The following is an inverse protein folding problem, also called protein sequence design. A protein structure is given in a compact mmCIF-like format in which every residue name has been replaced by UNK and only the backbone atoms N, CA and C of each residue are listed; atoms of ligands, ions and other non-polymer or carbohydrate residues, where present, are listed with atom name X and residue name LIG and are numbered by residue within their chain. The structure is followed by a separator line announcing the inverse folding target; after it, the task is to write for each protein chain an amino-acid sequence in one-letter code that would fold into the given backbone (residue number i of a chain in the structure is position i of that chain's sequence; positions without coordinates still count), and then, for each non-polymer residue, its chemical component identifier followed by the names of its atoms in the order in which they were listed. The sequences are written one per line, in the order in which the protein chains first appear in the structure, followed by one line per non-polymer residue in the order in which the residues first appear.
data_IF_061707063601
#
_entry.id   IF_061707063601
#
_cell.length_a   1.000
_cell.length_b   1.000
_cell.length_c   1.000
_cell.angle_alpha   90.00
_cell.angle_beta   90.00
_cell.angle_gamma   90.00
#
_symmetry.space_group_name_H-M   'P 1'
#
loop_
_entity.id
_entity.type
_entity.pdbx_description
1 polymer ?
#
# COMPACT_ATOMS: atom_id res chain seq x y z
N UNK A 1 8.95 25.40 15.45
CA UNK A 1 7.94 26.12 15.48
C UNK A 1 6.39 25.40 15.29
N UNK A 2 5.66 24.75 15.99
CA UNK A 2 4.73 24.25 16.39
C UNK A 2 3.47 25.37 15.60
N UNK A 3 3.46 24.54 14.44
CA UNK A 3 1.56 25.43 13.36
C UNK A 3 0.67 24.41 14.22
N UNK A 4 -0.27 24.96 14.73
CA UNK A 4 -1.63 24.53 14.92
C UNK A 4 -2.41 23.35 13.63
N UNK A 5 -2.54 22.20 13.89
CA UNK A 5 -2.96 22.10 12.96
C UNK A 5 -4.63 22.37 12.36
N UNK A 6 -4.67 22.05 11.26
CA UNK A 6 -5.52 22.59 10.53
C UNK A 6 -7.30 22.27 11.22
N UNK A 7 -8.19 23.70 11.31
CA UNK A 7 -9.40 23.13 11.48
C UNK A 7 -9.95 22.04 11.02
N UNK A 8 -11.04 20.89 11.81
CA UNK A 8 -11.63 20.60 11.38
C UNK A 8 -12.79 21.19 10.51
N UNK A 9 -13.24 20.50 9.19
CA UNK A 9 -14.36 20.63 8.58
C UNK A 9 -15.31 19.51 8.95
N UNK A 10 -16.58 19.84 8.97
CA UNK A 10 -17.24 19.36 8.91
C UNK A 10 -17.74 18.74 7.44
N UNK A 11 -17.62 17.53 7.54
CA UNK A 11 -17.63 16.92 5.93
C UNK A 11 -16.12 15.97 5.54
N UNK A 12 -15.27 16.24 6.28
CA UNK A 12 -13.72 15.52 5.82
C UNK A 12 -13.97 14.08 6.36
N UNK A 13 -13.69 13.47 4.48
CA UNK A 13 -13.57 11.90 4.82
C UNK A 13 -12.52 11.56 5.74
N UNK A 14 -11.58 12.00 5.78
CA UNK A 14 -10.10 11.16 6.38
C UNK A 14 -9.31 12.23 7.46
N UNK A 15 -10.40 12.19 8.44
CA UNK A 15 -10.38 13.40 9.75
C UNK A 15 -8.96 12.71 10.88
N UNK A 16 -8.84 11.59 10.34
CA UNK A 16 -7.65 11.33 11.33
C UNK A 16 -6.47 11.48 10.31
N UNK A 17 -6.15 11.33 9.07
CA UNK A 17 -5.34 11.72 8.30
C UNK A 17 -5.04 13.01 7.93
N UNK A 18 -5.96 14.04 8.42
CA UNK A 18 -6.17 15.29 8.15
C UNK A 18 -5.34 15.99 9.55
N UNK A 19 -4.90 15.47 10.39
CA UNK A 19 -4.24 15.64 11.86
C UNK A 19 -2.42 15.57 11.28
N UNK A 20 -2.22 15.40 10.38
CA UNK A 20 -1.08 15.14 9.59
C UNK A 20 -0.21 16.22 8.82
N UNK A 21 0.56 16.78 8.80
CA UNK A 21 0.60 17.89 8.12
C UNK A 21 1.00 17.09 6.61
N UNK A 22 0.43 18.11 5.66
CA UNK A 22 1.05 17.30 4.47
C UNK A 22 2.45 16.93 3.69
N UNK A 23 3.44 18.19 4.17
CA UNK A 23 4.64 18.34 3.76
C UNK A 23 5.06 17.25 4.54
N UNK A 24 4.91 16.65 5.64
CA UNK A 24 5.44 15.47 6.66
C UNK A 24 4.63 14.05 5.70
N UNK A 25 3.64 14.11 4.74
CA UNK A 25 3.12 12.75 4.26
C UNK A 25 3.81 12.90 2.96
N UNK A 26 3.89 14.02 2.39
CA UNK A 26 5.00 13.97 1.33
C UNK A 26 6.25 13.60 1.41
N UNK A 27 6.68 14.03 2.15
CA UNK A 27 8.15 13.67 2.38
C UNK A 27 8.16 12.09 2.91
N UNK A 28 7.27 11.60 2.80
CA UNK A 28 7.56 10.18 3.50
C UNK A 28 6.94 9.28 1.88
N UNK A 29 6.57 9.57 1.22
CA UNK A 29 5.93 8.89 -0.11
C UNK A 29 6.83 9.01 -1.49
N UNK A 30 7.03 8.04 -2.09
CA UNK A 30 8.00 8.08 -3.68
C UNK A 30 7.07 8.97 -4.70
N UNK A 31 6.24 8.77 -4.77
CA UNK A 31 4.78 9.33 -5.78
C UNK A 31 3.88 8.79 -5.32
N UNK A 32 2.37 8.69 -6.18
CA UNK A 32 1.43 8.29 -6.09
C UNK A 32 0.34 9.42 -5.26
N UNK A 33 -0.62 8.28 -4.10
CA UNK A 33 -1.52 8.74 -3.69
C UNK A 33 -0.62 9.82 -2.47
N UNK A 34 -1.55 10.42 -1.45
CA UNK A 34 -1.54 10.64 -0.09
C UNK A 34 -1.91 9.07 0.78
N UNK A 35 -0.90 8.64 0.45
CA UNK A 35 -0.34 7.14 1.69
C UNK A 35 -1.28 7.57 2.88
N UNK A 36 -1.64 8.00 3.78
CA UNK A 36 -2.63 8.31 4.63
C UNK A 36 -3.89 8.33 4.78
N UNK A 37 -4.48 8.98 3.06
CA UNK A 37 -5.77 8.49 2.93
C UNK A 37 -6.41 7.37 2.59
N UNK A 38 -5.26 6.94 1.79
CA UNK A 38 -5.77 5.03 1.24
C UNK A 38 -5.29 4.63 2.71
N UNK A 39 -4.49 4.46 3.74
CA UNK A 39 -4.60 3.94 4.85
C UNK A 39 -5.91 3.96 6.03
N UNK A 40 -6.32 5.33 5.98
CA UNK A 40 -7.02 5.42 6.55
C UNK A 40 -8.80 5.13 5.96
N UNK A 41 -8.65 5.16 4.52
CA UNK A 41 -9.83 4.86 3.72
C UNK A 41 -9.72 2.81 3.95
N UNK A 42 -8.90 2.49 3.63
CA UNK A 42 -8.84 0.57 3.77
C UNK A 42 -8.83 0.27 5.42
N UNK A 43 -8.31 1.49 6.29
CA UNK A 43 -8.55 0.87 8.05
C UNK A 43 -10.18 1.11 8.18
N UNK A 44 -11.09 1.46 7.37
CA UNK A 44 -12.12 2.27 8.05
C UNK A 44 -12.91 0.63 7.79
N UNK A 45 -12.75 -0.06 6.99
CA UNK A 45 -13.40 -1.26 6.63
C UNK A 45 -12.66 -2.63 7.53
N UNK A 46 -11.65 -2.07 8.05
CA UNK A 46 -10.96 -3.33 8.80
C UNK A 46 -10.86 -3.44 10.23
N UNK A 47 -10.99 -4.78 10.92
CA UNK A 47 -11.26 -4.45 12.22
C UNK A 47 -9.81 -4.92 13.30
N UNK A 48 -9.28 -3.47 13.11
CA UNK A 48 -7.89 -3.36 13.57
C UNK A 48 -8.07 -2.94 15.25
N UNK A 49 -7.21 -3.94 16.29
CA UNK A 49 -7.54 -3.47 17.77
C UNK A 49 -6.39 -3.58 18.14
N UNK A 50 -5.94 -2.96 19.49
CA UNK A 50 -4.65 -2.87 20.20
C UNK A 50 -4.19 -3.83 20.46
N UNK A 51 -2.95 -3.92 20.30
CA UNK A 51 -1.62 -5.27 20.73
C UNK A 51 -1.74 -5.83 19.13
N UNK A 52 -2.23 -5.90 17.91
CA UNK A 52 -2.39 -6.90 17.00
C UNK A 52 -1.05 -6.53 16.26
N UNK A 53 -0.25 -7.85 15.37
CA UNK A 53 0.99 -7.66 15.04
C UNK A 53 0.51 -6.95 13.36
N UNK A 54 0.59 -6.22 13.02
CA UNK A 54 0.57 -5.49 11.31
C UNK A 54 1.77 -5.48 10.68
N UNK A 55 1.90 -6.44 9.54
CA UNK A 55 3.23 -6.08 8.78
C UNK A 55 2.26 -5.22 7.86
N UNK A 56 2.99 -3.78 7.57
CA UNK A 56 2.86 -2.70 6.77
C UNK A 56 3.90 -3.24 5.18
N UNK A 57 3.56 -3.55 3.87
CA UNK A 57 3.80 -4.15 3.07
C UNK A 57 4.92 -3.42 2.16
N UNK A 58 5.58 -2.85 2.00
CA UNK A 58 5.67 -1.78 1.26
C UNK A 58 5.23 -0.24 1.20
N UNK A 59 5.71 -0.15 3.04
CA UNK A 59 5.78 1.34 3.60
C UNK A 59 6.27 2.65 2.97
N UNK A 60 7.22 2.79 2.13
CA UNK A 60 8.36 3.69 1.68
C UNK A 60 8.72 4.31 2.61
N UNK A 61 8.48 5.10 3.25
CA UNK A 61 9.55 6.05 4.39
C UNK A 61 8.76 5.31 5.54
N UNK A 62 7.69 5.10 6.07
CA UNK A 62 7.17 4.47 7.00
C UNK A 62 5.91 5.44 7.70
N UNK A 63 5.38 6.19 6.73
CA UNK A 63 4.18 7.35 7.30
C UNK A 63 2.94 6.48 7.32
N UNK A 64 2.56 5.58 6.61
CA UNK A 64 1.14 4.45 7.10
C UNK A 64 1.25 3.80 8.29
N UNK A 65 2.97 2.99 8.89
CA UNK A 65 2.93 2.40 9.74
C UNK A 65 3.50 3.48 10.94
N UNK A 66 3.43 4.70 11.03
CA UNK A 66 3.78 5.80 12.03
C UNK A 66 2.10 5.84 12.67
N UNK A 67 0.99 6.16 11.29
CA UNK A 67 -0.16 6.19 11.30
C UNK A 67 -1.26 5.01 11.96
N UNK A 68 -0.19 3.60 11.70
CA UNK A 68 -1.37 2.34 12.29
C UNK A 68 -1.14 2.37 13.57
N UNK A 69 0.21 2.31 14.00
CA UNK A 69 0.60 2.87 15.30
C UNK A 69 -0.34 3.70 16.54
N UNK A 70 -0.66 4.86 15.50
CA UNK A 70 -0.87 5.99 16.42
C UNK A 70 -2.44 5.87 16.45
N UNK A 71 -3.20 5.40 15.35
CA UNK A 71 -4.67 5.42 15.30
C UNK A 71 -5.48 4.38 15.89
N UNK A 72 -4.88 2.98 15.99
CA UNK A 72 -5.20 1.73 16.33
C UNK A 72 -4.55 1.01 17.60
N UNK A 73 -3.38 1.71 18.05
CA UNK A 73 -2.45 1.16 18.81
C UNK A 73 -1.80 -0.60 18.41
N UNK A 74 -1.43 -0.94 17.31
CA UNK A 74 -1.12 -1.80 16.98
C UNK A 74 0.75 -1.84 16.79
N UNK A 75 0.89 -2.82 16.72
CA UNK A 75 2.48 -3.48 16.86
C UNK A 75 2.56 -3.33 15.23
N UNK A 76 3.62 -2.42 14.70
CA UNK A 76 3.56 -2.72 12.84
C UNK A 76 5.36 -2.78 12.75
N UNK A 77 5.82 -3.88 12.00
CA UNK A 77 6.02 -4.27 11.25
C UNK A 77 6.70 -3.58 9.51
N UNK A 78 7.47 -2.63 9.57
CA UNK A 78 7.38 -1.63 8.70
C UNK A 78 8.41 -1.82 7.98
N UNK A 79 7.65 -2.97 6.25
CA UNK A 79 8.85 -3.27 5.31
C UNK A 79 8.70 -2.29 4.40
N UNK A 80 9.74 -2.13 3.11
CA UNK A 80 10.06 -1.67 2.23
C UNK A 80 11.59 -2.29 1.67
N UNK A 81 11.44 -2.13 0.54
CA UNK A 81 13.24 -2.83 -0.46
C UNK A 81 13.70 -1.79 -0.66
N UNK A 82 13.21 -0.58 -1.29
CA UNK A 82 13.74 0.99 -1.79
C UNK A 82 14.30 1.55 -0.83
N UNK A 83 13.39 2.07 0.71
CA UNK A 83 14.33 2.92 1.71
C UNK A 83 14.86 1.79 2.33
N UNK A 84 15.94 2.36 3.44
CA UNK A 84 17.07 2.04 4.58
C UNK A 84 16.00 1.49 5.53
N UNK A 85 16.80 0.52 6.07
CA UNK A 85 15.60 0.31 7.73
C UNK A 85 15.88 1.94 8.48
N UNK A 86 17.22 2.04 8.63
CA UNK A 86 18.07 3.28 9.43
C UNK A 86 17.19 4.65 8.89
N UNK A 87 16.82 5.06 7.72
CA UNK A 87 15.97 6.40 7.35
C UNK A 87 14.38 6.19 8.36
N UNK A 88 13.68 4.79 8.18
CA UNK A 88 12.66 4.88 8.70
C UNK A 88 12.59 4.69 10.24
N UNK A 89 13.90 4.11 10.96
CA UNK A 89 14.01 4.08 12.45
C UNK A 89 14.22 5.47 12.76
N UNK A 90 14.76 6.54 11.99
CA UNK A 90 15.04 7.65 12.53
C UNK A 90 13.63 8.29 12.51
N UNK A 91 13.05 8.46 11.58
CA UNK A 91 11.62 9.24 11.39
C UNK A 91 10.59 8.38 12.66
N UNK A 92 10.55 7.26 13.02
CA UNK A 92 9.82 6.63 13.87
C UNK A 92 10.71 7.03 15.68
N UNK A 93 11.75 6.97 15.35
CA UNK A 93 12.26 7.45 16.42
C UNK A 93 11.50 8.78 16.89
N UNK A 94 11.73 9.67 15.97
CA UNK A 94 11.23 11.03 15.86
C UNK A 94 9.77 11.31 16.34
N UNK A 95 8.82 9.85 15.69
CA UNK A 95 7.75 10.09 16.07
C UNK A 95 7.56 9.61 17.67
N UNK A 96 8.48 9.34 18.24
CA UNK A 96 7.89 8.42 19.89
C UNK A 96 7.97 6.90 19.64
N UNK A 97 7.62 6.40 18.67
CA UNK A 97 7.20 5.25 18.63
C UNK A 97 8.28 3.67 18.24
N UNK A 98 9.83 4.15 18.57
CA UNK A 98 10.33 2.74 18.70
C UNK A 98 10.09 1.57 19.16
N UNK A 99 9.56 1.24 20.12
CA UNK A 99 9.11 0.35 20.67
C UNK A 99 7.77 -0.38 20.31
N UNK A 100 7.45 0.08 19.03
CA UNK A 100 5.63 -0.22 18.70
C UNK A 100 5.65 -0.71 16.90
N UNK A 101 7.10 -0.23 16.50
CA UNK A 101 7.07 0.19 15.11
C UNK A 101 8.47 -0.56 14.58
N UNK A 102 8.83 -1.55 13.79
CA UNK A 102 9.75 -1.97 14.26
C UNK A 102 10.28 -2.43 12.11
N UNK A 103 11.04 -1.31 11.94
CA UNK A 103 11.60 -1.19 10.74
C UNK A 103 12.13 -2.26 10.08
N UNK A 104 12.37 -2.79 8.86
CA UNK A 104 12.90 -3.79 8.31
C UNK A 104 12.89 -3.57 6.66
N UNK A 105 13.87 -3.60 6.09
CA UNK A 105 14.52 -3.88 4.64
C UNK A 105 14.44 -5.45 4.00
N UNK A 106 13.39 -5.33 3.89
CA UNK A 106 13.20 -6.77 2.86
C UNK A 106 12.44 -6.47 1.74
N UNK A 107 12.62 -7.77 0.53
CA UNK A 107 11.83 -7.94 -0.61
C UNK A 107 10.48 -8.26 -0.06
N UNK A 108 9.49 -7.83 -0.84
CA UNK A 108 8.02 -8.41 -0.55
C UNK A 108 7.65 -9.95 -0.99
N UNK A 109 8.64 -10.44 -1.79
CA UNK A 109 8.76 -11.69 -2.11
C UNK A 109 9.86 -12.85 -1.81
N UNK A 110 10.38 -12.51 -0.50
CA UNK A 110 11.47 -12.93 0.58
C UNK A 110 10.96 -12.23 2.05
N UNK A 111 10.14 -12.27 2.89
CA UNK A 111 10.00 -11.99 4.28
C UNK A 111 10.25 -13.08 4.77
N UNK A 112 11.12 -12.13 5.54
CA UNK A 112 11.83 -12.84 6.87
C UNK A 112 11.21 -13.43 8.00
N UNK A 113 9.99 -14.18 8.22
CA UNK A 113 8.49 -13.65 9.45
C UNK A 113 8.54 -15.71 9.36
N UNK A 114 7.89 -15.87 10.44
CA UNK A 114 7.32 -17.16 10.23
C UNK A 114 6.01 -16.92 10.01
N UNK A 115 5.30 -18.39 9.84
CA UNK A 115 4.17 -18.57 9.37
C UNK A 115 3.28 -18.03 10.48
N UNK A 116 2.19 -17.80 10.42
CA UNK A 116 1.01 -17.16 11.16
C UNK A 116 1.66 -15.96 11.86
N UNK A 117 2.43 -15.37 11.82
CA UNK A 117 3.29 -13.93 12.50
C UNK A 117 2.01 -13.10 12.76
N UNK A 118 1.53 -12.77 11.70
CA UNK A 118 1.04 -11.35 11.70
C UNK A 118 -0.96 -11.46 11.81
N UNK A 119 -1.49 -10.90 12.73
CA UNK A 119 -2.92 -10.75 12.51
C UNK A 119 -3.18 -9.74 11.36
N UNK A 120 -3.15 -8.69 11.13
CA UNK A 120 -2.91 -8.23 10.03
C UNK A 120 -1.79 -7.79 8.47
N UNK A 121 -2.17 -7.71 7.66
CA UNK A 121 -1.45 -7.40 6.76
C UNK A 121 -1.72 -6.18 5.79
N UNK A 122 -1.41 -4.95 5.91
CA UNK A 122 -1.48 -3.89 5.09
C UNK A 122 -0.36 -3.41 3.92
N UNK A 123 -1.17 -2.46 2.98
CA UNK A 123 -0.27 -3.13 1.79
C UNK A 123 -1.00 -1.30 0.79
N UNK A 124 -0.47 0.16 1.01
CA UNK A 124 -0.60 1.09 0.19
C UNK A 124 0.11 1.38 -0.85
N UNK A 125 -0.29 1.40 -1.97
CA UNK A 125 0.14 1.80 -3.05
C UNK A 125 1.35 0.96 -3.57
N UNK A 126 1.53 -0.35 -3.31
CA UNK A 126 2.54 -1.35 -3.20
C UNK A 126 2.25 -2.55 -3.81
N UNK A 127 1.02 -3.41 -3.34
CA UNK A 127 1.12 -4.59 -3.45
C UNK A 127 0.56 -5.05 -5.21
N UNK A 128 0.27 -3.52 -5.91
CA UNK A 128 0.09 -3.86 -7.11
C UNK A 128 1.04 -4.56 -8.27
N UNK A 129 2.31 -3.90 -7.32
CA UNK A 129 3.63 -4.46 -8.65
C UNK A 129 4.05 -6.22 -8.14
N UNK A 130 3.43 -6.60 -7.33
CA UNK A 130 3.29 -7.96 -7.07
C UNK A 130 2.62 -8.82 -6.79
N UNK A 131 1.44 -8.47 -6.42
CA UNK A 131 0.50 -8.78 -6.04
C UNK A 131 -0.68 -9.26 -7.66
N UNK A 132 -0.56 -9.09 -8.59
CA UNK A 132 -0.46 -9.77 -9.79
C UNK A 132 -0.81 -11.10 -10.12
N UNK A 133 1.05 -11.13 -9.65
CA UNK A 133 1.17 -13.29 -10.16
C UNK A 133 0.30 -13.61 -9.11
N UNK A 134 -0.18 -15.23 -9.87
CA UNK A 134 -1.03 -16.01 -9.26
C UNK A 134 -0.81 -16.75 -7.76
N UNK A 135 0.07 -16.90 -7.87
CA UNK A 135 0.95 -17.47 -6.50
C UNK A 135 1.23 -16.28 -5.60
N UNK A 136 1.41 -15.44 -6.13
CA UNK A 136 1.98 -14.62 -4.71
C UNK A 136 0.94 -14.31 -3.53
N UNK A 137 -0.30 -14.65 -3.54
CA UNK A 137 -1.24 -14.57 -2.41
C UNK A 137 -1.00 -15.41 -1.61
N UNK A 138 -0.85 -17.09 -1.98
CA UNK A 138 -0.22 -18.25 -1.42
C UNK A 138 0.78 -17.79 -0.47
N UNK A 139 1.58 -17.37 -1.75
CA UNK A 139 2.98 -16.98 -0.44
C UNK A 139 3.19 -16.32 1.04
N UNK A 140 1.85 -15.06 0.43
CA UNK A 140 2.23 -14.28 1.71
C UNK A 140 0.67 -14.47 2.51
N UNK A 141 -0.18 -14.88 2.13
CA UNK A 141 -0.95 -15.55 2.98
C UNK A 141 -0.48 -16.57 4.38
N UNK A 142 0.47 -16.70 3.97
CA UNK A 142 1.31 -17.57 5.15
C UNK A 142 1.41 -17.25 6.28
N UNK A 143 1.66 -15.63 5.97
CA UNK A 143 2.30 -15.06 7.21
C UNK A 143 1.31 -14.51 7.89
N UNK A 144 -0.26 -14.66 7.68
CA UNK A 144 -1.07 -14.17 8.28
C UNK A 144 -1.70 -15.20 9.19
N UNK A 145 -1.92 -15.17 10.22
CA UNK A 145 -2.35 -16.14 11.19
C UNK A 145 -4.01 -16.51 10.31
N UNK A 146 -4.14 -17.98 11.08
CA UNK A 146 -5.94 -17.92 10.47
C UNK A 146 -6.98 -17.08 11.26
N UNK A 147 -7.71 -16.54 9.96
CA UNK A 147 -8.97 -15.61 10.43
C UNK A 147 -8.19 -14.25 10.67
N UNK A 148 -7.01 -13.78 10.18
CA UNK A 148 -6.09 -12.93 9.86
C UNK A 148 -6.72 -11.86 8.62
N UNK A 149 -6.21 -10.60 8.53
CA UNK A 149 -6.59 -10.00 7.67
C UNK A 149 -5.61 -9.66 6.49
N UNK A 150 -6.18 -9.14 5.29
CA UNK A 150 -5.07 -9.25 4.32
C UNK A 150 -6.01 -7.68 3.45
N UNK A 151 -5.12 -6.55 3.75
CA UNK A 151 -5.87 -5.30 3.31
C UNK A 151 -5.08 -4.83 2.14
N UNK A 152 -5.63 -4.16 1.13
CA UNK A 152 -4.67 -3.76 -0.36
C UNK A 152 -5.01 -2.18 -0.63
N UNK A 153 -4.47 -0.93 -0.65
CA UNK A 153 -5.38 0.07 -1.14
C UNK A 153 -4.26 0.53 -2.50
N UNK A 154 -4.50 1.19 -3.53
CA UNK A 154 -3.62 1.77 -4.22
C UNK A 154 -4.12 2.36 -5.58
N UNK A 155 -3.46 2.79 -6.50
CA UNK A 155 -4.16 3.13 -7.37
C UNK A 155 -4.42 2.11 -8.43
N UNK A 156 -5.52 2.06 -9.08
CA UNK A 156 -6.24 1.53 -10.01
C UNK A 156 -7.55 1.69 -10.73
N UNK A 157 -7.84 1.31 -11.87
CA UNK A 157 -9.03 0.91 -13.14
C UNK A 157 -9.95 0.77 -12.65
N UNK A 158 -11.03 2.07 -13.20
CA UNK A 158 -12.21 2.20 -13.14
C UNK A 158 -13.17 0.62 -13.60
N UNK A 159 -12.64 0.38 -15.08
CA UNK A 159 -13.14 -0.88 -15.61
C UNK A 159 -11.79 -1.33 -16.02
N UNK A 160 -11.35 -2.93 -16.44
CA UNK A 160 -10.56 -3.39 -17.14
C UNK A 160 -10.37 -2.71 -18.86
N UNK A 161 -9.24 -2.88 -19.03
CA UNK A 161 -8.42 -1.88 -20.09
C UNK A 161 -7.90 -2.97 -21.61
N UNK A 162 -8.78 -2.95 -22.09
CA UNK A 162 -8.24 -3.43 -23.60
C UNK A 162 -6.91 -3.06 -24.17
N UNK A 163 -6.77 -1.46 -24.16
CA UNK A 163 -6.09 -0.71 -25.04
C UNK A 163 -5.85 0.26 -24.05
N UNK A 164 -4.77 1.11 -23.59
CA UNK A 164 -4.14 2.04 -23.14
C UNK A 164 -5.12 3.47 -23.82
N UNK A 165 -5.93 4.37 -22.93
CA UNK A 165 -6.76 5.26 -23.49
C UNK A 165 -6.09 6.53 -23.51
N UNK A 166 -5.98 6.90 -25.14
CA UNK A 166 -5.48 8.00 -25.79
C UNK A 166 -4.79 9.06 -24.56
N UNK A 167 -5.86 9.83 -23.86
CA UNK A 167 -5.43 10.71 -23.01
C UNK A 167 -4.43 10.05 -21.72
N UNK A 168 -4.31 8.91 -21.60
CA UNK A 168 -3.41 8.63 -20.72
C UNK A 168 -2.01 7.85 -20.73
N UNK A 169 -2.02 7.54 -22.59
CA UNK A 169 -0.78 7.36 -23.13
C UNK A 169 0.75 8.41 -22.90
N UNK A 170 0.79 9.76 -22.65
CA UNK A 170 1.60 10.39 -22.03
C UNK A 170 2.09 9.94 -21.16
N UNK A 171 1.35 9.69 -20.30
CA UNK A 171 1.97 9.06 -18.96
C UNK A 171 2.16 7.45 -18.26
N UNK A 172 1.06 6.94 -19.63
CA UNK A 172 1.42 4.84 -19.66
C UNK A 172 2.61 5.03 -19.06
N UNK A 173 3.39 4.17 -18.33
CA UNK A 173 4.47 3.17 -18.44
C UNK A 173 4.16 1.71 -18.75
N UNK A 174 5.53 1.18 -19.41
CA UNK A 174 4.84 -0.74 -19.17
C UNK A 174 4.54 -1.37 -17.63
N UNK A 175 5.20 -0.42 -16.36
CA UNK A 175 4.84 -0.59 -14.89
C UNK A 175 3.57 -0.47 -14.76
N UNK A 176 2.57 0.49 -15.33
CA UNK A 176 1.14 0.39 -15.04
C UNK A 176 0.57 -0.77 -15.19
N UNK A 177 0.62 -1.34 -16.17
CA UNK A 177 0.19 -2.81 -16.86
C UNK A 177 -0.34 -3.58 -15.54
N UNK A 178 0.30 -3.71 -14.41
CA UNK A 178 -0.44 -4.29 -12.73
C UNK A 178 -1.18 -3.17 -12.62
N UNK A 179 -2.21 -2.61 -13.07
CA UNK A 179 -3.29 -1.85 -12.45
C UNK A 179 -4.30 -2.32 -12.94
N UNK A 180 -5.04 -2.73 -11.82
CA UNK A 180 -6.51 -3.45 -12.02
C UNK A 180 -7.82 -3.03 -11.33
N UNK A 181 -8.90 -3.36 -12.00
CA UNK A 181 -9.92 -2.89 -10.94
C UNK A 181 -10.57 -3.42 -9.49
N UNK A 182 -11.38 -3.20 -8.86
CA UNK A 182 -11.68 -3.92 -7.63
C UNK A 182 -12.56 -5.13 -7.79
N UNK A 183 -12.86 -5.48 -9.32
CA UNK A 183 -13.64 -6.51 -9.51
C UNK A 183 -12.86 -7.78 -9.78
N UNK A 184 -11.57 -7.46 -10.46
CA UNK A 184 -10.29 -8.29 -10.95
C UNK A 184 -9.77 -8.54 -9.60
N UNK A 185 -9.41 -7.92 -8.90
CA UNK A 185 -8.52 -8.58 -7.23
C UNK A 185 -10.12 -9.06 -6.84
N UNK A 186 -11.37 -9.01 -6.45
CA UNK A 186 -12.09 -9.76 -5.62
C UNK A 186 -11.75 -11.30 -6.29
N UNK A 187 -11.96 -11.13 -7.64
CA UNK A 187 -11.97 -12.66 -8.33
C UNK A 187 -10.19 -13.21 -8.32
N UNK A 188 -9.36 -12.83 -8.48
CA UNK A 188 -7.98 -13.12 -8.54
C UNK A 188 -8.02 -14.09 -6.68
N UNK A 189 -8.05 -13.00 -5.93
CA UNK A 189 -7.70 -13.45 -4.58
C UNK A 189 -9.18 -14.67 -4.49
N UNK A 190 -10.47 -14.21 -5.03
CA UNK A 190 -11.44 -15.69 -4.42
C UNK A 190 -10.84 -16.92 -5.23
N UNK A 191 -10.14 -17.04 -6.39
CA UNK A 191 -9.89 -18.23 -6.90
C UNK A 191 -8.92 -19.10 -6.29
N UNK A 192 -8.53 -18.36 -5.17
CA UNK A 192 -6.76 -18.99 -4.86
C UNK A 192 -7.55 -19.76 -3.85
N UNK A 193 -8.67 -19.63 -3.11
CA UNK A 193 -9.54 -20.23 -1.90
C UNK A 193 -9.03 -20.02 -0.77
N UNK A 194 -7.69 -19.38 -0.52
CA UNK A 194 -6.78 -19.15 0.68
C UNK A 194 -7.55 -18.47 1.38
N UNK A 195 -8.37 -17.28 0.82
CA UNK A 195 -9.00 -15.97 1.45
C UNK A 195 -10.33 -15.88 1.18
N UNK A 196 -11.45 -15.30 2.06
CA UNK A 196 -12.39 -14.63 2.03
C UNK A 196 -12.24 -13.59 1.60
N UNK A 197 -13.06 -12.80 0.50
CA UNK A 197 -13.14 -11.94 0.29
C UNK A 197 -14.03 -10.82 0.67
N UNK A 198 -13.69 -9.76 1.32
CA UNK A 198 -14.84 -8.93 2.14
C UNK A 198 -15.47 -7.80 2.02
N UNK A 199 -14.13 -7.20 1.50
CA UNK A 199 -14.87 -5.76 0.75
C UNK A 199 -13.85 -5.51 -0.61
N UNK A 200 -14.12 -5.34 -1.93
CA UNK A 200 -13.30 -4.79 -3.03
C UNK A 200 -14.50 -3.60 -3.51
N UNK A 201 -14.03 -2.62 -3.73
CA UNK A 201 -14.45 -1.39 -4.11
C UNK A 201 -13.40 -0.15 -4.66
N UNK A 202 -14.13 0.72 -4.78
CA UNK A 202 -13.41 2.21 -5.70
C UNK A 202 -13.54 3.09 -4.68
N UNK A 203 -12.62 4.21 -4.34
CA UNK A 203 -12.86 5.07 -3.47
C UNK A 203 -13.75 6.40 -4.07
N UNK A 204 -14.63 6.64 -3.73
CA UNK A 204 -15.92 7.76 -4.25
C UNK A 204 -14.56 8.97 -4.21
N UNK A 205 -14.76 9.26 -5.90
CA UNK A 205 -13.96 10.45 -6.07
C UNK A 205 -12.64 10.17 -6.42
N UNK A 206 -11.90 9.21 -6.02
CA UNK A 206 -10.46 9.06 -5.53
C UNK A 206 -9.39 9.16 -6.99
N UNK A 207 -9.88 9.68 -8.09
CA UNK A 207 -9.36 10.23 -9.46
C UNK A 207 -9.13 11.92 -8.83
N UNK A 208 -9.74 12.63 -8.28
CA UNK A 208 -9.74 13.91 -7.74
C UNK A 208 -9.08 14.02 -6.66
N UNK A 209 -8.99 13.35 -5.23
CA UNK A 209 -8.08 13.20 -4.66
C UNK A 209 -6.50 12.85 -4.78
N UNK A 210 -6.31 12.45 -5.81
CA UNK A 210 -4.85 11.85 -6.37
C UNK A 210 -4.66 13.42 -7.21
N UNK A 211 -5.61 13.91 -7.76
CA UNK A 211 -5.09 15.06 -8.76
C UNK A 211 -4.47 16.09 -7.71
N UNK A 212 -5.95 16.51 -6.70
CA UNK A 212 -5.17 17.39 -5.94
C UNK A 212 -4.04 17.11 -4.81
N UNK A 213 -3.99 15.91 -4.57
CA UNK A 213 -2.53 15.58 -4.06
C UNK A 213 -1.47 15.87 -4.78
N UNK A 214 -1.20 15.61 -6.33
CA UNK A 214 -0.34 16.21 -7.41
C UNK A 214 -0.09 17.79 -7.18
N UNK A 215 -1.29 18.17 -7.14
CA UNK A 215 -1.19 19.69 -7.52
C UNK A 215 -0.60 20.32 -5.53
N UNK A 216 -0.78 19.42 -4.63
CA UNK A 216 -0.07 20.49 -3.43
C UNK A 216 1.21 20.02 -3.40
N UNK A 217 2.06 18.29 -3.35
CA UNK A 217 3.18 18.42 -3.17
C UNK A 217 3.90 17.21 -4.50
N UNK A 218 3.70 17.96 -5.65
CA UNK A 218 4.08 17.72 -6.63
C UNK A 218 3.78 18.58 -7.99
N UNK A 219 3.87 19.76 -8.00
CA UNK A 219 2.87 20.84 -9.17
C UNK A 219 3.73 20.97 -10.48
N UNK A 220 4.98 20.25 -10.41
CA UNK A 220 5.53 20.32 -11.26
C UNK A 220 5.54 18.91 -12.24
N UNK A 221 5.08 17.79 -11.90
CA UNK A 221 4.50 16.55 -12.02
C UNK A 221 3.30 17.07 -13.47
N UNK A 222 3.54 17.98 -14.13
CA UNK A 222 2.32 17.76 -15.06
C UNK A 222 2.06 16.68 -16.25
N UNK A 223 2.94 16.05 -16.37
CA UNK A 223 2.49 14.72 -17.01
C UNK A 223 1.44 13.90 -16.30
N UNK A 224 1.55 13.59 -15.03
CA UNK A 224 0.67 13.00 -14.36
C UNK A 224 -0.60 13.71 -13.72
N UNK A 225 -0.49 15.25 -13.74
CA UNK A 225 -1.68 16.14 -13.19
C UNK A 225 -2.61 16.09 -14.77
N UNK A 226 -2.04 16.49 -16.10
CA UNK A 226 -2.94 16.55 -17.16
C UNK A 226 -3.59 15.35 -17.38
N UNK A 227 -2.52 14.02 -16.87
CA UNK A 227 -3.48 12.68 -17.55
C UNK A 227 -4.78 12.64 -16.66
N UNK A 228 -4.56 12.76 -14.91
CA UNK A 228 -5.53 12.54 -14.57
C UNK A 228 -6.64 13.72 -14.57
N UNK A 229 -6.05 15.07 -15.07
CA UNK A 229 -7.17 15.96 -15.49
C UNK A 229 -7.70 15.44 -16.80
N UNK A 230 -7.29 15.08 -17.58
CA UNK A 230 -7.79 14.68 -18.60
C UNK A 230 -8.70 13.33 -18.70
N UNK A 231 -8.40 12.17 -17.63
CA UNK A 231 -9.08 11.18 -17.76
C UNK A 231 -9.82 11.50 -16.74
N UNK A 232 -10.22 12.45 -15.91
CA UNK A 232 -11.38 12.75 -14.68
C UNK A 232 -11.51 11.75 -14.33
N UNK A 233 -11.77 10.68 -14.06
CA UNK A 233 -11.96 9.45 -13.22
C UNK A 233 -12.85 8.49 -14.04
N UNK A 234 -12.64 8.59 -15.25
CA UNK A 234 -12.68 7.21 -16.02
C UNK A 234 -12.09 6.35 -16.44
N UNK A 235 -11.01 6.52 -15.97
CA UNK A 235 -10.28 5.39 -16.07
C UNK A 235 -9.23 5.11 -15.22
N UNK A 236 -8.89 6.04 -14.35
CA UNK A 236 -8.24 5.89 -13.16
C UNK A 236 -8.70 6.50 -12.11
N UNK A 237 -7.99 5.79 -10.67
CA UNK A 237 -8.97 6.08 -9.45
C UNK A 237 -8.16 5.37 -8.53
N UNK A 238 -8.75 4.86 -7.55
CA UNK A 238 -8.35 4.09 -6.44
C UNK A 238 -8.90 2.69 -5.42
N UNK A 239 -8.53 2.14 -5.59
CA UNK A 239 -8.92 0.62 -5.61
C UNK A 239 -8.85 0.15 -3.98
N UNK A 240 -10.02 -0.33 -3.39
CA UNK A 240 -8.96 -1.31 -2.34
C UNK A 240 -9.91 -2.78 -2.17
N UNK A 241 -8.91 -3.95 -1.36
CA UNK A 241 -9.42 -5.24 -1.27
C UNK A 241 -8.81 -5.93 0.00
N UNK A 242 -10.09 -6.05 0.86
CA UNK A 242 -10.13 -6.35 1.93
C UNK A 242 -10.45 -7.89 2.02
N UNK A 243 -9.91 -9.28 2.08
CA UNK A 243 -9.87 -10.46 2.95
C UNK A 243 -9.45 -10.95 3.75
N UNK A 244 -9.82 -11.83 4.59
CA UNK A 244 -9.67 -12.75 5.72
C UNK A 244 -9.38 -14.27 5.44
N UNK A 245 -8.12 -14.44 6.26
CA UNK A 245 -7.44 -15.83 5.50
C UNK A 245 -8.42 -17.08 6.01
N UNK A 246 -8.81 -17.82 5.33
CA UNK A 246 -9.09 -18.88 5.64
C UNK A 246 -8.85 -20.34 6.55
N UNK A 247 -8.78 -20.93 6.99
CA UNK A 247 -8.13 -21.78 7.76
C UNK A 247 -7.92 -23.26 7.00
N UNK A 248 -8.32 -23.14 5.93
CA UNK A 248 -7.57 -24.05 4.61
C UNK A 248 -5.98 -24.18 5.01
N UNK A 249 -5.65 -25.54 5.41
CA UNK A 249 -4.19 -25.47 5.77
C UNK A 249 -3.37 -25.61 3.95
N UNK A 250 -2.27 -24.64 4.06
CA UNK A 250 -1.55 -24.65 3.12
C UNK A 250 -1.14 -25.97 2.94
N UNK A 251 -1.38 -26.61 1.76
CA UNK A 251 -0.66 -27.91 1.86
C UNK A 251 0.70 -27.47 0.85
N UNK A 252 1.92 -27.25 1.31
CA UNK A 252 3.27 -27.19 0.70
C UNK A 252 3.39 -27.16 -0.82
N UNK A 253 2.90 -26.20 -1.79
CA UNK A 253 3.16 -26.16 -2.69
C UNK A 253 4.83 -26.07 -3.61
N UNK A 254 4.91 -27.79 -3.35
CA UNK A 254 6.20 -28.09 -3.42
C UNK A 254 7.09 -27.85 -5.39
N UNK A 255 6.15 -26.97 -5.61
CA UNK A 255 6.63 -26.28 -7.06
C UNK A 255 6.33 -25.10 -6.98
N UNK A 256 6.55 -24.38 -6.01
CA UNK A 256 6.52 -22.69 -5.88
C UNK A 256 8.18 -22.69 -6.79
N UNK A 257 8.20 -21.89 -7.46
CA UNK A 257 9.34 -21.51 -8.31
C UNK A 257 9.80 -20.95 -7.60
N UNK A 258 11.37 -21.06 -7.27
CA UNK A 258 12.64 -20.89 -6.66
C UNK A 258 12.53 -19.29 -6.48
N UNK A 259 11.91 -18.65 -7.54
CA UNK A 259 11.88 -17.02 -7.56
C UNK A 259 10.80 -16.15 -6.37
N UNK A 260 10.12 -16.93 -5.83
CA UNK A 260 9.65 -16.72 -4.11
C UNK A 260 10.72 -17.19 -3.24
N UNK A 261 11.39 -18.51 -3.44
CA UNK A 261 12.52 -18.64 -2.14
C UNK A 261 14.00 -17.58 -2.66
N UNK A 262 14.00 -17.00 -1.45
CA UNK A 262 15.14 -16.34 -1.34
C UNK A 262 15.90 -15.49 -2.24
N UNK A 263 15.80 -14.58 -3.39
CA UNK A 263 17.05 -13.87 -3.97
C UNK A 263 17.83 -13.22 -2.60
N UNK A 264 19.15 -13.74 -2.92
CA UNK A 264 20.07 -12.68 -2.10
C UNK A 264 19.74 -11.56 -2.34
N UNK A 265 19.48 -10.32 -1.53
CA UNK A 265 19.27 -8.94 -1.28
C UNK A 265 20.78 -8.58 -2.17
N UNK A 266 20.37 -7.69 -3.22
CA UNK A 266 21.45 -7.33 -3.53
C UNK A 266 22.64 -6.81 -2.80
N UNK A 267 23.58 -7.47 -2.20
CA UNK A 267 24.65 -6.74 -1.24
C UNK A 267 25.40 -5.54 -1.98
N UNK A 268 25.03 -4.60 -3.08
CA UNK A 268 25.16 -3.43 -3.24
C UNK A 268 24.43 -2.41 -2.65
N UNK A 269 25.10 -1.40 -1.85
CA UNK A 269 24.65 -0.89 -1.09
C UNK A 269 24.39 0.60 -1.88
N UNK A 270 24.16 0.06 -2.97
CA UNK A 270 23.55 1.72 -4.26
C UNK A 270 22.21 1.39 -3.43
N UNK A 271 21.68 3.10 -3.46
CA UNK A 271 19.76 2.62 -2.96
C UNK A 271 19.65 2.70 -4.23
N UNK A 272 18.64 1.72 -4.96
CA UNK A 272 17.81 1.72 -5.62
C UNK A 272 16.68 3.42 -6.29
N UNK A 273 17.53 3.59 -7.37
CA UNK A 273 17.33 5.22 -7.73
C UNK A 273 15.49 4.73 -7.62
N UNK A 274 14.79 5.81 -7.44
CA UNK A 274 13.88 6.02 -7.40
C UNK A 274 13.44 6.03 -9.33
N UNK A 275 11.89 5.76 -9.80
CA UNK A 275 11.67 6.18 -11.18
C UNK A 275 11.74 7.20 -11.21
N UNK A 276 12.43 8.22 -11.70
CA UNK A 276 12.34 9.24 -12.30
C UNK A 276 13.68 10.28 -11.92
N UNK A 277 14.60 9.28 -11.24
CA UNK A 277 15.88 10.07 -11.26
C UNK A 277 16.83 9.95 -12.55
N UNK A 278 16.40 10.20 -13.96
CA UNK A 278 17.28 9.81 -15.30
C UNK A 278 17.21 11.31 -15.70
#
# INVERSE_FOLDING_TARGET
MSRDPAPHHDGDPFPRSSRYHPDWVGAAVSGGANSLWLTEWLTAEMDLRPGMRVLDLGCGRGASSVFLHREFDVQVWSVDLWFSADERARRIRDAGMADAVFPLRADARALPFAEGFFDAVISIDSYIYYGTDDLYLNYLARFVRPDGLIGIAGAGLMRELDDVPGQLRAWWEPSLACLHGAEWWRRHWTRSGLVRVEVADTMPDGWRRWLDWQHLVAPDNRVEIDALTADAGRTLGYVRAIARRTGVPDEPIESVPVRYTAHPLRQDDEPLRSPGER
#
